data_IF_550311152200
#
_entry.id   IF_550311152200
#
_cell.length_a   1.000
_cell.length_b   1.000
_cell.length_c   1.000
_cell.angle_alpha   90.00
_cell.angle_beta   90.00
_cell.angle_gamma   90.00
#
_symmetry.space_group_name_H-M   'P 1'
#
loop_
_entity.id
_entity.type
_entity.pdbx_description
1 polymer ?
#
# COMPACT_ATOMS: atom_id res chain seq x y z
N UNK A 1 -12.92 -31.02 9.41
CA UNK A 1 -11.61 -29.99 9.53
C UNK A 1 -12.39 -28.64 10.17
N UNK A 2 -11.58 -28.48 11.58
CA UNK A 2 -11.93 -26.92 11.60
C UNK A 2 -11.51 -25.73 10.78
N UNK A 3 -12.22 -24.82 10.75
CA UNK A 3 -11.77 -23.78 10.12
C UNK A 3 -11.25 -22.70 11.09
N UNK A 4 -10.10 -22.80 10.52
CA UNK A 4 -8.90 -22.22 11.69
C UNK A 4 -9.34 -19.87 10.59
N UNK A 5 -10.13 -19.55 11.18
CA UNK A 5 -10.20 -18.17 11.55
C UNK A 5 -9.33 -17.96 12.59
N UNK A 6 -8.17 -17.70 12.51
CA UNK A 6 -7.32 -17.29 13.37
C UNK A 6 -7.97 -15.77 13.52
N UNK A 7 -9.02 -15.31 14.08
CA UNK A 7 -9.06 -13.95 14.65
C UNK A 7 -7.72 -13.73 15.12
N UNK A 8 -6.80 -12.88 14.48
CA UNK A 8 -5.58 -11.59 14.64
C UNK A 8 -6.54 -10.99 15.45
N UNK A 9 -6.21 -11.20 16.63
CA UNK A 9 -6.36 -10.01 17.89
C UNK A 9 -5.63 -8.18 17.59
N UNK A 10 -6.21 -7.79 17.40
CA UNK A 10 -6.15 -6.29 16.85
C UNK A 10 -5.33 -6.08 18.13
N UNK A 11 -3.83 -6.75 18.47
CA UNK A 11 -3.27 -5.69 19.53
C UNK A 11 -3.06 -4.26 19.49
N UNK A 12 -3.81 -3.25 20.14
CA UNK A 12 -4.07 -2.04 20.27
C UNK A 12 -2.96 -1.69 19.96
N UNK A 13 -2.01 -1.67 19.88
CA UNK A 13 -0.39 -1.37 20.22
C UNK A 13 -0.01 -1.34 18.68
N UNK A 14 -0.50 -2.15 17.97
CA UNK A 14 0.00 -2.32 16.73
C UNK A 14 -0.84 -1.06 15.52
N UNK A 15 0.30 -0.01 15.03
CA UNK A 15 0.25 0.60 14.16
C UNK A 15 0.17 -0.23 12.63
N UNK A 16 -1.20 -0.51 11.87
CA UNK A 16 -1.19 -0.96 10.68
C UNK A 16 -1.02 -0.04 9.72
N UNK A 17 0.15 0.16 8.90
CA UNK A 17 0.18 1.32 7.26
C UNK A 17 0.63 -0.19 6.61
N UNK A 18 0.71 1.05 5.34
CA UNK A 18 0.54 0.98 4.19
C UNK A 18 1.33 1.49 3.39
N UNK A 19 2.53 1.11 2.39
CA UNK A 19 2.53 1.78 1.15
C UNK A 19 2.17 1.05 -0.33
N UNK A 20 2.44 2.30 -0.93
CA UNK A 20 1.55 2.36 -1.94
C UNK A 20 2.56 2.46 -3.42
N UNK A 21 3.69 0.49 -3.89
CA UNK A 21 4.42 1.06 -4.90
C UNK A 21 4.04 0.96 -6.27
N UNK A 22 5.11 1.78 -6.81
CA UNK A 22 5.33 2.22 -7.99
C UNK A 22 5.55 0.68 -9.17
N UNK A 23 4.64 0.27 -9.70
CA UNK A 23 4.75 -1.09 -10.40
C UNK A 23 6.09 -1.25 -11.44
N UNK A 24 6.67 0.11 -11.33
CA UNK A 24 8.03 -0.11 -12.11
C UNK A 24 9.18 -0.79 -11.11
N UNK A 25 9.91 -1.74 -11.48
CA UNK A 25 10.87 -2.69 -10.61
C UNK A 25 11.98 -1.45 -10.28
N UNK A 26 12.26 -0.97 -11.78
CA UNK A 26 13.57 0.39 -11.14
C UNK A 26 13.19 1.64 -10.83
N UNK A 27 12.27 1.51 -10.84
CA UNK A 27 11.35 2.92 -10.06
C UNK A 27 11.00 2.53 -8.20
N UNK A 28 10.68 1.62 -8.02
CA UNK A 28 9.78 1.09 -6.97
C UNK A 28 9.85 2.43 -5.82
N UNK A 29 9.35 3.26 -6.24
CA UNK A 29 9.39 4.58 -5.40
C UNK A 29 7.55 4.46 -5.07
N UNK A 30 7.88 4.97 -3.89
CA UNK A 30 6.65 4.76 -3.02
C UNK A 30 5.59 6.33 -3.20
N UNK A 31 4.54 5.67 -3.73
CA UNK A 31 3.39 6.46 -3.98
C UNK A 31 2.17 7.19 -2.88
N UNK A 32 2.08 8.60 -3.00
CA UNK A 32 1.01 8.92 -1.65
C UNK A 32 -0.15 8.34 -2.05
N UNK A 33 -1.51 8.53 -0.88
CA UNK A 33 -2.60 8.04 -0.88
C UNK A 33 -3.32 8.80 -1.82
N UNK A 34 -3.20 10.13 -2.50
CA UNK A 34 -4.21 11.24 -3.26
C UNK A 34 -3.77 10.48 -4.50
N UNK A 35 -2.25 9.91 -4.96
CA UNK A 35 -2.38 9.25 -6.51
C UNK A 35 -2.95 7.92 -6.43
N UNK A 36 -3.33 7.10 -5.65
CA UNK A 36 -4.11 6.02 -5.40
C UNK A 36 -5.56 6.51 -5.52
N UNK A 37 -6.34 7.81 -4.95
CA UNK A 37 -7.53 8.12 -4.87
C UNK A 37 -7.88 8.39 -6.21
N UNK A 38 -6.61 9.24 -6.75
CA UNK A 38 -7.04 9.65 -8.11
C UNK A 38 -7.20 8.01 -9.00
N UNK A 39 -6.49 7.16 -9.09
CA UNK A 39 -6.42 6.62 -9.67
C UNK A 39 -7.44 5.34 -9.63
N UNK A 40 -8.51 5.29 -8.29
CA UNK A 40 -9.83 5.03 -8.06
C UNK A 40 -11.24 5.75 -9.13
N UNK A 41 -10.99 7.04 -9.11
CA UNK A 41 -11.51 7.82 -10.34
C UNK A 41 -11.65 7.68 -11.58
N UNK A 42 -10.48 6.61 -11.74
CA UNK A 42 -10.22 6.38 -13.56
C UNK A 42 -9.50 7.21 -14.28
N UNK A 43 -8.78 7.92 -13.34
CA UNK A 43 -7.90 9.36 -13.74
C UNK A 43 -6.70 8.38 -14.52
N UNK A 44 -6.34 9.18 -15.90
CA UNK A 44 -5.02 8.56 -16.42
C UNK A 44 -4.03 8.98 -15.42
N UNK A 45 -3.02 8.69 -14.93
CA UNK A 45 -2.31 9.01 -14.16
C UNK A 45 -0.75 8.24 -14.50
N UNK A 46 0.43 8.85 -14.76
CA UNK A 46 1.92 8.77 -14.23
C UNK A 46 2.38 8.54 -13.20
N UNK A 47 3.28 7.65 -12.98
CA UNK A 47 4.39 8.23 -11.87
C UNK A 47 4.92 9.86 -11.92
N UNK A 48 5.17 9.93 -10.75
CA UNK A 48 5.64 11.18 -10.82
C UNK A 48 7.07 11.65 -11.46
N UNK A 49 7.89 10.24 -10.78
CA UNK A 49 9.40 9.89 -10.47
C UNK A 49 9.43 8.84 -11.73
N UNK A 50 8.89 8.05 -12.38
CA UNK A 50 9.38 7.42 -14.02
C UNK A 50 9.08 7.19 -15.04
N UNK A 51 7.48 8.14 -15.20
CA UNK A 51 6.69 8.76 -16.17
C UNK A 51 5.84 7.59 -16.76
N UNK A 52 5.90 6.24 -16.00
CA UNK A 52 5.03 4.82 -16.39
C UNK A 52 3.77 5.44 -16.32
N UNK A 53 2.96 4.74 -16.99
CA UNK A 53 1.58 4.52 -16.68
C UNK A 53 1.09 3.78 -15.44
N UNK A 54 0.29 4.51 -14.64
CA UNK A 54 -0.60 3.75 -13.57
C UNK A 54 -1.57 3.32 -13.56
N UNK A 55 -1.81 1.56 -13.35
CA UNK A 55 -2.82 1.10 -13.29
C UNK A 55 -3.25 0.68 -12.06
N UNK A 56 -4.55 0.37 -11.56
CA UNK A 56 -5.03 -0.03 -10.23
C UNK A 56 -4.16 -1.83 -10.09
N UNK A 57 -4.88 -2.33 -11.40
CA UNK A 57 -4.28 -3.39 -10.80
C UNK A 57 -3.01 -4.08 -11.19
N UNK A 58 -2.02 -3.21 -11.40
CA UNK A 58 -0.50 -3.19 -11.05
C UNK A 58 0.30 -2.79 -9.98
N UNK A 59 -0.84 -2.29 -9.09
CA UNK A 59 -0.19 -1.84 -8.35
C UNK A 59 0.53 -2.34 -6.85
N UNK A 60 1.78 -2.58 -6.24
CA UNK A 60 2.37 -2.93 -5.39
C UNK A 60 1.91 -2.37 -3.92
N UNK A 61 1.74 -3.40 -2.74
CA UNK A 61 1.24 -2.78 -1.14
C UNK A 61 2.28 -3.73 -0.78
N UNK A 62 2.51 -2.86 0.00
CA UNK A 62 3.66 -3.28 1.21
C UNK A 62 2.33 -3.05 2.30
N UNK A 63 2.16 -3.85 2.71
CA UNK A 63 1.36 -3.88 4.22
C UNK A 63 2.59 -4.26 5.29
N UNK A 64 2.54 -3.08 6.73
CA UNK A 64 3.72 -3.80 7.57
C UNK A 64 2.81 -2.85 8.80
N UNK A 65 3.56 -3.45 9.99
CA UNK A 65 2.89 -3.10 11.92
C UNK A 65 4.10 -2.56 12.24
N UNK A 66 3.75 -1.57 12.85
CA UNK A 66 5.02 -1.47 13.77
C UNK A 66 4.05 -0.98 15.44
N UNK A 67 5.46 -1.46 16.55
CA UNK A 67 4.88 -1.21 17.37
C UNK A 67 5.27 0.09 17.91
N UNK A 68 4.30 0.91 18.59
CA UNK A 68 4.21 2.54 18.60
C UNK A 68 4.95 2.56 20.31
N UNK A 69 6.96 2.62 20.25
CA UNK A 69 7.32 2.81 21.07
C UNK A 69 7.18 3.74 22.03
N UNK A 70 6.49 4.09 23.03
CA UNK A 70 6.12 5.07 23.94
C UNK A 70 7.80 5.48 24.94
N UNK A 71 8.81 5.97 24.80
CA UNK A 71 9.82 6.58 25.11
C UNK A 71 9.17 7.65 25.97
#
# INVERSE_FOLDING_TARGET
LNDLSENLSEDKNLVHNKLNICPNRKCSASLRDNIIAKLKKNAEITCPYCKIELKENNMKHISFNFTKNRN
#
